data_IF_764716511923
#
_entry.id   IF_764716511923
#
_cell.length_a   1.000
_cell.length_b   1.000
_cell.length_c   1.000
_cell.angle_alpha   90.00
_cell.angle_beta   90.00
_cell.angle_gamma   90.00
#
_symmetry.space_group_name_H-M   'P 1'
#
loop_
_entity.id
_entity.type
_entity.pdbx_description
1 polymer ?
#
# COMPACT_ATOMS: atom_id res chain seq x y z
N UNK A 1 50.91 -31.22 6.83
CA UNK A 1 50.72 -30.45 5.94
C UNK A 1 49.65 -29.67 5.76
N UNK A 2 48.40 -29.75 7.00
CA UNK A 2 47.41 -29.39 7.08
C UNK A 2 47.10 -27.82 7.60
N UNK A 3 48.33 -27.03 8.26
CA UNK A 3 48.45 -25.70 8.38
C UNK A 3 48.43 -24.45 7.89
N UNK A 4 48.71 -24.78 6.47
CA UNK A 4 48.76 -23.73 5.57
C UNK A 4 47.24 -23.13 4.82
N UNK A 5 46.74 -24.34 4.78
CA UNK A 5 45.45 -23.97 4.20
C UNK A 5 44.13 -22.87 4.99
N UNK A 6 44.62 -23.07 6.31
CA UNK A 6 43.50 -22.58 7.32
C UNK A 6 43.87 -21.31 7.70
N UNK A 7 45.66 -21.42 7.37
CA UNK A 7 46.06 -18.92 7.68
C UNK A 7 45.17 -18.72 6.17
N UNK A 8 45.55 -19.43 5.10
CA UNK A 8 45.34 -18.91 3.94
C UNK A 8 43.83 -18.37 3.75
N UNK A 9 43.13 -19.15 3.90
CA UNK A 9 41.46 -18.82 4.17
C UNK A 9 41.05 -17.96 5.09
N UNK A 10 41.78 -17.57 6.37
CA UNK A 10 41.58 -16.83 7.00
C UNK A 10 42.22 -15.32 6.44
N UNK A 11 43.31 -15.36 6.51
CA UNK A 11 43.98 -14.04 5.67
C UNK A 11 42.90 -13.43 4.62
N UNK A 12 42.73 -14.15 3.54
CA UNK A 12 41.40 -14.10 2.27
C UNK A 12 40.54 -13.12 2.87
N UNK A 13 40.09 -13.55 3.93
CA UNK A 13 38.75 -13.05 4.86
C UNK A 13 38.88 -11.98 5.23
N UNK A 14 39.95 -11.49 5.93
CA UNK A 14 40.22 -9.90 6.54
C UNK A 14 40.38 -9.09 5.46
N UNK A 15 40.93 -9.65 4.08
CA UNK A 15 41.12 -7.95 3.10
C UNK A 15 39.71 -7.74 2.60
N UNK A 16 39.85 -6.16 3.14
CA UNK A 16 38.56 -5.77 2.65
C UNK A 16 38.54 -5.19 1.25
N UNK A 17 39.18 -5.75 0.39
CA UNK A 17 39.09 -5.42 -1.23
C UNK A 17 38.52 -6.95 -1.28
N UNK A 18 38.88 -8.18 -1.12
CA UNK A 18 38.43 -9.46 -0.93
C UNK A 18 36.97 -9.41 -0.54
N UNK A 19 36.30 -9.10 0.48
CA UNK A 19 35.38 -8.33 1.32
C UNK A 19 34.36 -8.00 0.12
N UNK A 20 34.53 -6.73 -0.42
CA UNK A 20 34.19 -5.94 -1.41
C UNK A 20 33.38 -6.25 -2.27
N UNK A 21 34.78 -6.98 -3.16
CA UNK A 21 34.77 -8.15 -4.51
C UNK A 21 33.31 -9.03 -3.91
N UNK A 22 33.66 -9.71 -2.93
CA UNK A 22 32.47 -11.22 -2.83
C UNK A 22 31.05 -10.29 -2.39
N UNK A 23 31.07 -9.29 -1.84
CA UNK A 23 29.42 -8.43 -2.03
C UNK A 23 29.34 -8.27 -3.21
N UNK A 24 30.00 -8.05 -4.46
CA UNK A 24 29.73 -7.09 -5.55
C UNK A 24 29.39 -8.49 -6.12
N UNK A 25 30.00 -9.56 -6.22
CA UNK A 25 29.26 -10.76 -6.35
C UNK A 25 28.26 -11.59 -5.72
N UNK A 26 28.10 -11.44 -5.06
CA UNK A 26 26.51 -11.93 -4.56
C UNK A 26 25.65 -10.85 -5.00
N UNK A 27 25.66 -9.55 -5.16
CA UNK A 27 24.78 -8.59 -5.52
C UNK A 27 24.49 -8.65 -6.82
N UNK A 28 25.38 -8.93 -7.65
CA UNK A 28 25.12 -9.08 -9.32
C UNK A 28 24.63 -10.64 -9.02
N UNK A 29 24.78 -12.05 -8.30
CA UNK A 29 24.17 -13.12 -8.13
C UNK A 29 23.05 -12.93 -8.05
N UNK A 30 22.43 -11.87 -7.24
CA UNK A 30 20.79 -12.11 -6.56
C UNK A 30 20.05 -11.19 -7.55
N UNK A 31 21.16 -10.41 -8.49
CA UNK A 31 19.96 -9.23 -9.65
C UNK A 31 19.86 -10.35 -10.62
N UNK A 32 21.01 -11.36 -10.90
CA UNK A 32 20.13 -11.82 -12.15
C UNK A 32 18.98 -13.44 -11.99
N UNK A 33 19.51 -13.41 -10.78
CA UNK A 33 18.00 -14.44 -10.34
C UNK A 33 16.85 -13.32 -9.95
N UNK A 34 16.90 -12.47 -9.91
CA UNK A 34 15.48 -11.49 -9.68
C UNK A 34 15.16 -11.41 -11.09
N UNK A 35 16.14 -11.08 -11.92
CA UNK A 35 16.21 -10.66 -13.59
C UNK A 35 15.44 -12.17 -14.16
N UNK A 36 16.11 -13.46 -13.84
CA UNK A 36 15.20 -14.61 -14.53
C UNK A 36 14.12 -14.81 -14.23
N UNK A 37 13.88 -14.40 -12.95
CA UNK A 37 12.39 -14.66 -11.83
C UNK A 37 11.62 -14.13 -12.90
N UNK A 38 11.73 -12.87 -13.12
CA UNK A 38 10.67 -11.77 -13.60
C UNK A 38 10.47 -12.00 -14.86
N UNK A 39 11.85 -12.24 -15.86
CA UNK A 39 11.59 -12.98 -17.12
C UNK A 39 10.70 -13.80 -17.35
N UNK A 40 11.01 -15.17 -16.38
CA UNK A 40 9.76 -16.27 -16.50
C UNK A 40 8.15 -16.37 -16.02
N UNK A 41 8.26 -14.98 -14.92
CA UNK A 41 6.97 -15.12 -14.70
C UNK A 41 6.00 -14.22 -15.78
N UNK A 42 6.86 -12.77 -16.49
CA UNK A 42 6.74 -12.85 -17.98
C UNK A 42 5.90 -13.50 -19.25
N UNK A 43 6.70 -14.69 -19.55
CA UNK A 43 6.86 -15.57 -20.71
C UNK A 43 5.35 -16.28 -19.65
N UNK A 44 5.19 -16.75 -18.49
CA UNK A 44 4.32 -17.75 -18.13
C UNK A 44 3.06 -16.65 -18.47
N UNK A 45 3.01 -15.50 -18.04
CA UNK A 45 1.72 -14.55 -18.09
C UNK A 45 1.32 -14.36 -19.15
N UNK A 46 2.25 -14.30 -20.70
CA UNK A 46 1.76 -14.23 -22.26
C UNK A 46 1.87 -15.99 -22.32
N UNK A 47 1.72 -16.68 -22.18
CA UNK A 47 1.34 -17.97 -22.46
C UNK A 47 -0.28 -17.89 -21.94
N UNK A 48 -0.25 -17.32 -20.40
CA UNK A 48 -1.67 -17.82 -19.98
C UNK A 48 -2.73 -16.74 -20.52
N UNK A 49 -2.24 -15.48 -21.13
CA UNK A 49 -2.93 -14.44 -21.49
C UNK A 49 -3.41 -15.11 -23.20
N UNK A 50 -1.97 -15.46 -24.28
CA UNK A 50 -2.82 -16.27 -25.27
C UNK A 50 -3.78 -17.53 -24.87
N UNK A 51 -3.77 -18.41 -24.34
CA UNK A 51 -4.69 -19.47 -24.14
C UNK A 51 -6.04 -18.72 -23.68
N UNK A 52 -6.28 -17.55 -22.52
CA UNK A 52 -6.88 -16.98 -22.62
C UNK A 52 -7.91 -16.63 -24.03
N UNK A 53 -7.10 -16.11 -24.63
CA UNK A 53 -7.30 -15.39 -26.04
C UNK A 53 -8.16 -16.40 -26.51
N UNK A 54 -7.34 -17.70 -26.61
CA UNK A 54 -7.99 -18.36 -27.55
C UNK A 54 -9.12 -19.49 -26.99
N UNK A 55 -9.28 -19.22 -25.85
CA UNK A 55 -10.89 -19.49 -25.13
C UNK A 55 -11.47 -18.94 -25.48
N UNK A 56 -11.37 -17.54 -24.91
CA UNK A 56 -12.49 -16.29 -25.60
C UNK A 56 -12.79 -16.25 -26.71
N UNK A 57 -12.14 -16.17 -27.93
CA UNK A 57 -12.61 -16.04 -29.20
C UNK A 57 -12.44 -17.34 -29.81
N UNK A 58 -11.99 -18.25 -29.84
CA UNK A 58 -12.40 -19.50 -30.70
C UNK A 58 -13.16 -20.66 -29.91
N UNK A 59 -12.61 -20.74 -28.59
CA UNK A 59 -12.65 -22.13 -27.70
C UNK A 59 -13.64 -21.72 -26.56
N UNK A 60 -15.56 -21.97 -26.51
CA UNK A 60 -15.59 -21.65 -25.73
C UNK A 60 -16.62 -22.39 -25.37
N UNK A 61 -17.89 -22.39 -24.29
CA UNK A 61 -18.54 -23.11 -24.16
C UNK A 61 -20.08 -22.91 -24.55
N UNK A 62 -20.19 -21.67 -25.36
CA UNK A 62 -21.26 -21.81 -26.42
C UNK A 62 -21.15 -23.15 -27.78
N UNK A 63 -19.65 -22.59 -27.77
CA UNK A 63 -19.34 -23.70 -29.02
C UNK A 63 -19.30 -25.34 -28.88
N UNK A 64 -18.19 -25.44 -27.37
CA UNK A 64 -18.01 -26.92 -27.31
C UNK A 64 -19.26 -27.19 -25.79
N UNK A 65 -20.11 -26.75 -25.66
CA UNK A 65 -21.29 -26.95 -24.12
C UNK A 65 -20.86 -26.77 -22.79
N UNK A 66 -21.59 -27.04 -21.76
CA UNK A 66 -20.73 -26.86 -20.64
C UNK A 66 -19.96 -27.77 -20.13
N UNK A 67 -19.21 -28.77 -20.52
CA UNK A 67 -18.18 -29.76 -20.30
C UNK A 67 -17.15 -29.10 -20.87
N UNK A 68 -16.96 -28.04 -21.60
CA UNK A 68 -15.76 -27.67 -22.12
C UNK A 68 -14.49 -27.89 -20.92
N UNK A 69 -14.71 -26.65 -20.28
CA UNK A 69 -13.29 -26.41 -19.57
C UNK A 69 -12.79 -27.52 -19.00
N UNK A 70 -13.70 -28.73 -18.76
CA UNK A 70 -13.68 -30.14 -17.69
C UNK A 70 -12.97 -31.02 -19.37
N UNK A 71 -13.35 -30.66 -20.33
CA UNK A 71 -12.93 -31.88 -21.49
C UNK A 71 -11.07 -31.31 -21.63
N UNK A 72 -11.03 -29.99 -21.82
CA UNK A 72 -9.78 -29.12 -21.94
C UNK A 72 -8.68 -29.06 -21.23
N UNK A 73 -9.21 -29.38 -20.10
CA UNK A 73 -8.07 -29.79 -18.65
C UNK A 73 -8.04 -31.29 -18.61
N UNK A 74 -8.46 -32.37 -19.01
CA UNK A 74 -8.31 -33.40 -18.73
C UNK A 74 -7.18 -33.91 -20.11
N UNK A 75 -7.93 -33.11 -21.47
CA UNK A 75 -7.01 -33.46 -22.35
C UNK A 75 -5.53 -32.86 -22.24
N UNK A 76 -5.18 -31.39 -21.73
CA UNK A 76 -4.29 -30.97 -21.27
C UNK A 76 -3.16 -31.56 -20.44
N UNK A 77 -3.77 -32.06 -19.43
CA UNK A 77 -3.02 -32.83 -18.27
C UNK A 77 -2.70 -33.94 -18.83
N UNK A 78 -3.13 -34.62 -19.86
CA UNK A 78 -3.00 -36.32 -20.41
C UNK A 78 -1.84 -35.28 -21.23
N UNK A 79 -1.74 -34.92 -22.34
CA UNK A 79 -1.06 -34.62 -23.29
C UNK A 79 0.76 -33.65 -22.06
N UNK A 80 -0.07 -33.30 -21.26
CA UNK A 80 1.48 -32.22 -20.44
C UNK A 80 1.53 -32.75 -19.01
N UNK A 81 1.71 -34.10 -18.69
CA UNK A 81 1.23 -34.57 -17.02
C UNK A 81 2.16 -33.99 -15.96
N UNK A 82 3.36 -33.42 -16.44
CA UNK A 82 4.09 -33.13 -15.58
C UNK A 82 3.47 -31.51 -15.33
N UNK A 83 3.04 -31.03 -16.15
CA UNK A 83 2.46 -29.12 -15.76
C UNK A 83 1.26 -29.11 -14.61
N UNK A 84 0.95 -28.69 -13.48
CA UNK A 84 0.31 -28.69 -12.76
C UNK A 84 -1.31 -27.54 -13.04
N UNK A 85 -0.54 -26.59 -14.00
CA UNK A 85 -0.98 -25.35 -14.21
C UNK A 85 -2.49 -25.65 -14.60
N UNK A 86 -3.08 -26.57 -15.47
CA UNK A 86 -4.33 -26.27 -16.22
C UNK A 86 -5.19 -27.07 -15.48
N UNK A 87 -5.78 -26.85 -14.08
CA UNK A 87 -6.81 -27.06 -13.59
C UNK A 87 -7.96 -26.10 -14.00
N UNK A 88 -9.58 -26.74 -14.77
CA UNK A 88 -10.66 -25.88 -14.52
C UNK A 88 -10.48 -24.63 -13.98
N UNK A 89 -9.99 -24.67 -12.63
CA UNK A 89 -10.17 -23.44 -12.11
C UNK A 89 -9.39 -22.40 -12.84
N UNK A 90 -8.07 -22.91 -13.33
CA UNK A 90 -7.08 -22.03 -13.53
C UNK A 90 -7.00 -21.63 -15.21
N UNK A 91 -7.95 -22.35 -15.78
CA UNK A 91 -7.99 -22.25 -17.18
C UNK A 91 -8.99 -20.85 -17.36
N UNK A 92 -10.42 -21.23 -16.38
CA UNK A 92 -10.97 -20.06 -16.03
C UNK A 92 -10.39 -18.31 -15.82
N UNK A 93 -9.68 -18.38 -15.27
CA UNK A 93 -8.85 -17.56 -14.84
C UNK A 93 -8.13 -16.73 -15.69
N UNK A 94 -7.33 -17.67 -16.53
CA UNK A 94 -6.72 -17.41 -17.89
C UNK A 94 -7.40 -16.47 -19.08
N UNK A 95 -8.59 -17.33 -18.72
CA UNK A 95 -9.51 -16.76 -19.65
C UNK A 95 -10.44 -15.06 -19.26
N UNK A 96 -10.37 -14.99 -18.03
CA UNK A 96 -10.94 -13.49 -17.38
C UNK A 96 -9.74 -12.37 -17.46
N UNK A 97 -8.65 -13.32 -17.28
CA UNK A 97 -7.19 -11.97 -17.05
C UNK A 97 -7.52 -11.71 -18.36
N UNK A 98 -7.20 -12.49 -19.44
CA UNK A 98 -7.59 -11.70 -20.73
C UNK A 98 -8.81 -10.84 -20.90
N UNK A 99 -9.64 -11.42 -20.73
CA UNK A 99 -11.19 -10.28 -20.98
C UNK A 99 -10.90 -9.32 -19.98
N UNK A 100 -10.72 -9.42 -18.64
CA UNK A 100 -10.30 -7.82 -18.32
C UNK A 100 -9.50 -6.91 -18.89
N UNK A 101 -8.46 -7.65 -19.32
CA UNK A 101 -7.49 -6.64 -19.92
C UNK A 101 -6.97 -6.08 -21.09
N UNK A 102 -7.86 -6.92 -22.26
CA UNK A 102 -8.04 -6.48 -23.75
C UNK A 102 -8.34 -5.56 -24.12
N UNK A 103 -7.96 -5.19 -25.14
CA UNK A 103 -7.67 -3.59 -25.74
C UNK A 103 -9.49 -3.40 -26.17
N UNK A 104 -10.20 -4.27 -26.64
CA UNK A 104 -11.57 -4.05 -26.99
C UNK A 104 -12.03 -3.61 -25.90
N UNK A 105 -11.81 -3.86 -24.07
CA UNK A 105 -12.34 -3.10 -23.39
C UNK A 105 -11.72 -1.62 -22.72
N UNK A 106 -10.45 -1.05 -23.87
CA UNK A 106 -9.69 -0.17 -23.46
C UNK A 106 -10.11 0.87 -24.31
N UNK A 107 -10.40 0.85 -25.46
CA UNK A 107 -10.87 1.74 -26.54
C UNK A 107 -12.10 2.52 -26.21
N UNK A 108 -13.03 2.46 -24.91
CA UNK A 108 -13.93 3.69 -24.40
C UNK A 108 -13.26 4.28 -23.36
N UNK A 109 -12.13 3.81 -23.48
CA UNK A 109 -11.45 5.03 -22.10
C UNK A 109 -10.32 6.18 -22.38
N UNK A 110 -10.47 6.25 -24.29
CA UNK A 110 -9.13 7.17 -24.32
C UNK A 110 -9.87 8.27 -25.32
N UNK A 111 -9.43 9.34 -24.68
CA UNK A 111 -9.53 10.52 -25.50
C UNK A 111 -8.78 11.86 -25.85
N UNK A 112 -7.61 11.44 -24.68
CA UNK A 112 -6.46 12.29 -24.20
C UNK A 112 -5.10 11.61 -24.49
N UNK A 113 -4.14 12.51 -25.26
CA UNK A 113 -2.65 11.79 -25.48
C UNK A 113 -1.97 11.93 -24.49
N UNK A 114 -2.26 12.20 -23.59
CA UNK A 114 -1.70 12.00 -21.82
C UNK A 114 -1.60 10.74 -21.47
N UNK A 115 -2.72 10.52 -21.49
CA UNK A 115 -3.33 9.48 -21.25
C UNK A 115 -2.69 8.34 -21.74
N UNK A 116 -2.42 8.13 -23.14
CA UNK A 116 -1.70 6.85 -24.01
C UNK A 116 -0.14 6.92 -23.32
N UNK A 117 0.74 7.59 -22.94
CA UNK A 117 1.80 7.62 -22.60
C UNK A 117 1.83 6.69 -20.62
N UNK A 118 0.82 7.02 -20.33
CA UNK A 118 0.38 5.96 -18.81
C UNK A 118 0.07 5.02 -18.94
N UNK A 119 -0.94 5.18 -20.38
CA UNK A 119 -1.44 3.28 -20.24
C UNK A 119 -0.46 2.29 -20.73
N UNK A 120 0.81 2.85 -21.68
CA UNK A 120 1.70 1.98 -22.04
C UNK A 120 2.58 1.28 -20.83
N UNK A 121 3.08 2.40 -19.93
CA UNK A 121 3.46 2.08 -18.61
C UNK A 121 2.96 1.31 -17.70
N UNK A 122 1.76 1.26 -17.97
CA UNK A 122 0.57 -0.01 -17.30
C UNK A 122 -0.09 -1.00 -17.58
N UNK A 123 0.14 -1.05 -19.17
CA UNK A 123 0.75 -2.73 -19.98
C UNK A 123 1.64 -3.10 -19.79
N UNK A 124 2.72 -2.79 -19.12
CA UNK A 124 3.97 -3.10 -19.08
C UNK A 124 3.77 -3.89 -17.67
N UNK A 125 3.03 -3.58 -17.13
CA UNK A 125 3.24 -3.79 -15.52
C UNK A 125 2.21 -4.61 -15.27
N UNK A 126 1.48 -5.20 -16.12
CA UNK A 126 0.21 -6.28 -16.13
C UNK A 126 1.05 -7.71 -16.08
N UNK A 127 2.05 -7.58 -17.09
CA UNK A 127 3.13 -9.19 -17.11
C UNK A 127 4.41 -9.21 -16.80
N UNK A 128 4.50 -7.97 -15.01
CA UNK A 128 5.19 -7.94 -14.30
C UNK A 128 4.66 -8.35 -12.73
N UNK A 129 3.31 -8.18 -12.48
CA UNK A 129 3.04 -8.43 -10.87
C UNK A 129 2.65 -10.21 -11.09
N UNK A 130 3.08 -11.31 -9.89
CA UNK A 130 2.77 -13.07 -10.04
C UNK A 130 1.24 -12.75 -10.65
N UNK A 131 1.22 -14.00 -10.78
CA UNK A 131 -0.32 -14.62 -11.07
C UNK A 131 -1.14 -14.84 -10.34
N UNK A 132 -0.80 -14.94 -8.66
CA UNK A 132 -1.63 -15.42 -7.50
C UNK A 132 -2.20 -13.60 -7.39
N UNK A 133 -1.59 -12.82 -7.53
CA UNK A 133 -2.12 -11.53 -7.30
C UNK A 133 -3.37 -10.85 -8.78
N UNK A 134 -3.14 -11.15 -9.96
CA UNK A 134 -4.24 -11.22 -10.97
C UNK A 134 -5.69 -12.10 -10.41
N UNK A 135 -5.44 -13.13 -9.69
CA UNK A 135 -6.55 -13.63 -9.44
C UNK A 135 -6.98 -13.09 -8.36
N UNK A 136 -6.28 -12.37 -7.70
CA UNK A 136 -7.40 -11.30 -6.24
C UNK A 136 -7.94 -10.52 -6.55
N UNK A 137 -7.10 -9.52 -7.86
CA UNK A 137 -7.49 -8.23 -8.47
C UNK A 137 -8.58 -8.65 -9.56
N UNK A 138 -8.96 -10.32 -10.22
CA UNK A 138 -9.92 -10.40 -10.86
C UNK A 138 -11.32 -11.05 -10.30
N UNK A 139 -10.79 -11.68 -9.02
CA UNK A 139 -12.06 -11.75 -7.94
C UNK A 139 -12.87 -10.67 -7.20
N UNK A 140 -12.02 -9.55 -6.86
CA UNK A 140 -12.35 -8.44 -6.05
C UNK A 140 -12.78 -7.11 -7.04
N UNK A 141 -12.37 -6.57 -8.27
CA UNK A 141 -12.49 -5.81 -9.18
C UNK A 141 -13.52 -6.34 -10.07
N UNK A 142 -14.52 -7.08 -9.97
CA UNK A 142 -15.41 -7.26 -10.60
C UNK A 142 -15.61 -7.17 -12.10
N UNK A 143 -14.50 -6.93 -13.03
CA UNK A 143 -14.52 -6.78 -14.23
C UNK A 143 -14.29 -5.01 -14.21
N UNK A 144 -14.07 -4.05 -13.44
CA UNK A 144 -14.03 -2.98 -13.74
C UNK A 144 -12.53 -2.65 -13.74
N UNK A 145 -12.19 -2.42 -14.90
CA UNK A 145 -10.49 -2.50 -15.97
C UNK A 145 -9.78 -1.02 -14.77
N UNK A 146 -10.30 -0.33 -14.35
CA UNK A 146 -10.04 0.72 -14.01
C UNK A 146 -9.41 0.54 -12.46
N UNK A 147 -10.13 -0.06 -12.11
CA UNK A 147 -10.00 -0.61 -10.93
C UNK A 147 -8.72 -1.20 -10.71
N UNK A 148 -9.14 -2.34 -11.58
CA UNK A 148 -7.89 -3.59 -11.89
C UNK A 148 -6.60 -2.85 -12.41
N UNK A 149 -6.88 -2.10 -13.22
CA UNK A 149 -5.05 -1.11 -13.78
C UNK A 149 -4.80 -0.33 -12.31
N UNK A 150 -5.36 0.56 -11.64
CA UNK A 150 -5.01 0.74 -10.51
C UNK A 150 -3.90 0.10 -9.37
N UNK A 151 -4.93 -0.95 -8.56
CA UNK A 151 -4.37 -2.27 -7.97
C UNK A 151 -2.98 -2.69 -8.95
N UNK A 152 -3.16 -3.24 -10.31
CA UNK A 152 -1.43 -3.54 -11.14
C UNK A 152 -0.73 -2.43 -10.76
N UNK A 153 -0.75 -1.50 -11.12
CA UNK A 153 0.33 0.27 -10.72
C UNK A 153 0.81 -0.22 -9.53
N UNK A 154 -0.40 0.15 -8.25
CA UNK A 154 0.38 -0.24 -7.20
C UNK A 154 1.56 -1.24 -6.62
N UNK A 155 0.28 -2.29 -7.16
CA UNK A 155 1.40 -3.46 -6.93
C UNK A 155 2.57 -3.88 -7.09
N UNK A 156 2.80 -2.94 -8.76
CA UNK A 156 4.13 -2.99 -9.11
C UNK A 156 4.70 -2.14 -8.41
N UNK A 157 4.51 -1.22 -8.34
CA UNK A 157 5.18 0.07 -7.99
C UNK A 157 5.81 0.29 -6.39
N UNK A 158 5.12 -0.59 -5.74
CA UNK A 158 4.87 -0.71 -4.40
C UNK A 158 5.48 -1.88 -3.78
N UNK A 159 5.68 -3.12 -4.96
CA UNK A 159 6.34 -4.11 -4.45
C UNK A 159 5.26 -5.18 -3.44
N UNK A 160 4.24 -4.77 -3.66
CA UNK A 160 3.18 -5.40 -2.10
C UNK A 160 2.76 -6.85 -2.73
N UNK A 161 2.87 -7.56 -1.22
CA UNK A 161 2.92 -8.96 -1.29
C UNK A 161 1.46 -9.66 -1.44
N UNK A 162 0.99 -10.37 -1.90
CA UNK A 162 -0.70 -10.54 -1.83
C UNK A 162 -1.24 -11.02 -0.66
N UNK A 163 -0.89 -11.01 0.68
CA UNK A 163 -1.59 -10.29 1.74
C UNK A 163 -1.85 -8.57 1.88
N UNK A 164 -0.60 -7.90 1.26
CA UNK A 164 -1.28 -6.51 1.32
C UNK A 164 -2.14 -6.26 0.45
N UNK A 165 -1.79 -6.62 -0.93
CA UNK A 165 -3.11 -6.57 -1.98
C UNK A 165 -4.15 -6.56 -1.61
N UNK A 166 -5.17 -7.76 -0.79
CA UNK A 166 -5.67 -8.11 -0.56
C UNK A 166 -6.21 -6.96 0.80
N UNK A 167 -5.33 -6.96 1.64
CA UNK A 167 -5.98 -5.97 2.28
C UNK A 167 -6.22 -4.69 2.07
N UNK A 168 -5.51 -4.08 0.79
CA UNK A 168 -6.23 -2.51 0.11
C UNK A 168 -7.59 -3.09 -0.63
N UNK A 169 -7.18 -4.40 -1.50
CA UNK A 169 -8.58 -4.71 -1.88
C UNK A 169 -10.15 -4.52 -1.03
N UNK A 170 -10.01 -5.42 0.16
CA UNK A 170 -10.81 -5.51 1.03
C UNK A 170 -11.16 -3.96 1.57
N UNK A 171 -9.97 -3.29 1.97
CA UNK A 171 -10.46 -1.75 2.40
C UNK A 171 -10.46 -0.89 1.54
N UNK A 172 -11.17 -0.62 0.34
CA UNK A 172 -11.06 -0.34 -0.72
C UNK A 172 -10.23 0.71 -0.95
N UNK A 173 -9.27 0.82 -1.30
CA UNK A 173 -7.94 1.78 -1.49
C UNK A 173 -8.31 2.29 -2.69
N UNK A 174 -9.13 1.61 -3.48
CA UNK A 174 -9.17 2.53 -5.01
C UNK A 174 -10.33 3.92 -4.93
N UNK A 175 -11.39 3.70 -3.91
CA UNK A 175 -12.07 4.97 -3.90
C UNK A 175 -11.79 5.88 -2.68
N UNK A 176 -11.16 5.67 -1.95
CA UNK A 176 -10.21 6.05 -1.23
C UNK A 176 -8.81 7.15 -0.89
N UNK A 177 -8.24 6.02 -1.97
CA UNK A 177 -6.97 7.52 -2.25
C UNK A 177 -7.02 8.61 -3.21
N UNK A 178 -6.67 9.97 -2.78
CA UNK A 178 -6.40 11.01 -2.67
C UNK A 178 -8.10 11.49 -2.68
N UNK A 179 -8.97 11.17 -2.39
CA UNK A 179 -10.31 11.99 -1.83
C UNK A 179 -10.06 12.81 -0.66
N UNK A 180 -9.07 12.87 0.65
CA UNK A 180 -8.78 14.10 1.40
C UNK A 180 -9.03 15.23 0.90
N UNK A 181 -9.66 16.33 1.28
CA UNK A 181 -9.52 17.53 1.35
C UNK A 181 -9.03 18.50 1.31
N UNK A 182 -8.13 18.82 0.61
CA UNK A 182 -6.47 19.49 0.71
C UNK A 182 -7.11 21.27 -0.39
N UNK A 183 -5.58 21.75 0.16
CA UNK A 183 -5.19 23.09 -0.57
C UNK A 183 -4.17 22.80 -1.53
N UNK A 184 -3.91 21.45 -1.41
CA UNK A 184 -2.11 21.31 -2.22
C UNK A 184 -2.04 21.80 -3.93
N UNK A 185 -3.00 21.46 -4.47
CA UNK A 185 -2.76 22.53 -5.78
C UNK A 185 -2.47 24.12 -5.74
N UNK A 186 -3.36 24.73 -4.37
CA UNK A 186 -2.45 25.84 -4.56
C UNK A 186 -1.10 26.35 -3.97
N UNK A 187 -0.59 25.33 -3.05
CA UNK A 187 0.33 26.15 -2.15
C UNK A 187 1.55 24.93 -2.81
N UNK A 188 1.32 23.89 -2.98
CA UNK A 188 2.59 23.01 -3.58
C UNK A 188 3.14 23.09 -5.07
N UNK A 189 4.05 23.08 -5.59
CA UNK A 189 4.43 22.57 -7.25
C UNK A 189 3.82 21.84 -8.10
N UNK A 190 3.35 21.39 -8.75
CA UNK A 190 2.17 20.90 -9.79
C UNK A 190 2.92 19.31 -9.50
N UNK A 191 4.15 18.60 -9.80
CA UNK A 191 4.46 17.87 -9.08
C UNK A 191 4.29 17.46 -7.80
N UNK A 192 4.49 18.22 -7.03
CA UNK A 192 3.80 18.20 -5.27
C UNK A 192 2.97 18.26 -5.00
N UNK A 193 2.24 18.45 -5.69
CA UNK A 193 0.61 18.38 -5.34
C UNK A 193 0.44 17.47 -5.55
N UNK A 194 0.30 17.17 -6.97
CA UNK A 194 0.00 15.31 -7.66
C UNK A 194 0.42 14.28 -6.51
N UNK A 195 1.75 14.16 -6.25
CA UNK A 195 2.01 13.49 -4.96
C UNK A 195 1.79 13.33 -3.78
N UNK A 196 1.67 14.71 -3.19
CA UNK A 196 1.05 14.83 -2.41
C UNK A 196 -0.89 13.96 -1.65
N UNK A 197 -1.17 14.43 -3.40
CA UNK A 197 -2.98 14.17 -2.82
C UNK A 197 -2.90 12.63 -2.72
N UNK A 198 -1.72 11.67 -4.04
CA UNK A 198 -1.42 10.34 -3.48
C UNK A 198 -1.09 9.49 -1.98
N UNK A 199 -0.74 10.09 -1.29
CA UNK A 199 -0.31 9.87 -0.26
C UNK A 199 -1.67 10.08 1.16
N UNK A 200 -2.38 10.95 0.83
CA UNK A 200 -3.44 11.28 0.94
C UNK A 200 -5.23 9.95 0.99
N UNK A 201 -5.82 9.61 1.99
CA UNK A 201 -7.17 9.02 2.19
C UNK A 201 -8.06 9.54 2.92
N UNK A 202 -9.11 9.21 2.28
CA UNK A 202 -10.59 9.84 3.06
C UNK A 202 -12.09 8.83 2.84
N UNK A 203 -11.99 7.75 3.53
CA UNK A 203 -11.21 8.23 4.83
C UNK A 203 -9.90 6.94 5.09
N UNK A 204 -9.41 7.29 6.29
CA UNK A 204 -8.56 6.63 6.82
C UNK A 204 -8.90 5.05 7.30
N UNK A 205 -8.80 3.80 7.17
CA UNK A 205 -9.25 2.76 7.61
C UNK A 205 -8.18 1.92 8.77
N UNK A 206 -8.44 2.13 10.36
CA UNK A 206 -8.03 1.95 11.44
C UNK A 206 -8.70 0.75 11.94
N UNK A 207 -9.47 -0.31 11.20
CA UNK A 207 -9.81 -1.95 11.18
C UNK A 207 -9.07 -2.68 11.91
N UNK A 208 -7.72 -2.44 11.35
CA UNK A 208 -6.47 -3.10 11.99
C UNK A 208 -6.05 -3.08 14.36
N UNK A 209 -6.92 -2.09 14.24
CA UNK A 209 -6.88 -1.65 15.79
C UNK A 209 -7.73 -2.29 16.53
N UNK A 210 -7.32 -2.75 17.82
CA UNK A 210 -8.08 -3.27 18.58
C UNK A 210 -8.70 -1.90 20.13
N UNK A 211 -9.87 -1.61 20.20
CA UNK A 211 -10.37 -0.92 21.08
C UNK A 211 -11.68 -0.58 21.49
N UNK A 212 -11.98 -0.50 22.29
CA UNK A 212 -13.45 -0.55 23.00
C UNK A 212 -14.21 0.28 22.90
N UNK A 213 -15.46 0.64 23.00
CA UNK A 213 -16.59 2.07 22.30
C UNK A 213 -16.30 2.68 23.33
N UNK A 214 -16.71 4.04 22.56
CA UNK A 214 -15.93 4.40 24.07
C UNK A 214 -14.77 5.00 24.32
N UNK A 215 -13.62 4.58 23.55
CA UNK A 215 -12.12 5.12 23.46
C UNK A 215 -11.74 6.68 23.48
N UNK A 216 -10.77 7.00 23.87
CA UNK A 216 -10.36 8.21 24.23
C UNK A 216 -8.85 8.88 22.59
N UNK A 217 -9.08 10.04 22.86
CA UNK A 217 -7.74 10.21 21.64
C UNK A 217 -6.03 9.85 22.39
N UNK A 218 -6.00 9.58 23.48
CA UNK A 218 -4.80 9.23 23.74
C UNK A 218 -4.93 7.53 23.48
N UNK A 219 -5.92 7.10 23.84
CA UNK A 219 -6.27 5.83 23.89
C UNK A 219 -5.66 5.33 22.40
N UNK A 220 -6.56 5.78 21.12
CA UNK A 220 -6.10 5.79 20.17
C UNK A 220 -5.37 6.31 19.21
N UNK A 221 -4.48 7.15 20.12
CA UNK A 221 -3.07 7.30 19.42
C UNK A 221 -1.98 6.16 19.36
N UNK A 222 -2.10 5.69 21.12
CA UNK A 222 -1.51 4.92 21.97
C UNK A 222 -1.68 3.57 20.87
N UNK A 223 -2.94 3.05 20.66
CA UNK A 223 -2.91 1.81 19.76
C UNK A 223 -2.31 2.40 18.15
N UNK A 224 -2.14 3.42 17.74
CA UNK A 224 -1.62 3.37 16.60
C UNK A 224 -0.42 3.31 16.40
N UNK A 225 0.59 3.50 17.50
CA UNK A 225 1.83 3.51 17.67
C UNK A 225 2.33 1.87 17.83
N UNK A 226 1.49 1.17 19.40
CA UNK A 226 1.78 -0.17 19.19
C UNK A 226 1.71 -1.05 17.93
N UNK A 227 0.68 -0.28 16.96
CA UNK A 227 0.49 -1.19 14.93
C UNK A 227 1.45 -0.21 14.12
N UNK A 228 1.82 0.45 15.09
CA UNK A 228 2.85 1.56 13.88
C UNK A 228 3.36 0.51 12.21
N UNK A 229 3.67 -0.63 12.44
CA UNK A 229 3.76 -0.99 10.90
C UNK A 229 2.62 -1.13 10.17
N UNK A 230 1.54 -1.26 10.71
CA UNK A 230 0.11 -1.41 9.94
C UNK A 230 -0.49 0.23 9.50
N UNK A 231 0.10 0.75 10.74
CA UNK A 231 -0.50 2.98 10.27
C UNK A 231 0.61 2.82 9.58
N UNK A 232 1.74 2.76 8.93
CA UNK A 232 2.45 2.83 8.23
C UNK A 232 1.77 2.19 6.54
N UNK A 233 1.86 1.30 6.70
CA UNK A 233 1.25 0.92 5.57
C UNK A 233 -0.18 1.54 5.13
N UNK A 234 -0.97 1.96 6.11
CA UNK A 234 -2.64 2.58 5.85
C UNK A 234 -1.76 3.84 5.10
N UNK A 235 -0.66 4.55 6.08
CA UNK A 235 -0.45 5.87 5.72
C UNK A 235 0.05 5.91 4.11
N UNK A 236 0.82 4.59 3.40
CA UNK A 236 1.30 4.43 2.37
C UNK A 236 2.64 4.99 1.94
N UNK A 237 3.42 4.93 0.92
CA UNK A 237 4.75 4.49 0.83
C UNK A 237 5.64 5.52 1.46
N UNK A 238 6.59 5.47 1.70
CA UNK A 238 8.10 6.37 2.03
C UNK A 238 7.68 7.46 2.86
N UNK A 239 6.49 6.69 3.83
CA UNK A 239 6.56 7.32 5.54
C UNK A 239 7.85 6.66 6.62
N UNK A 240 8.52 7.44 7.24
CA UNK A 240 9.51 6.91 8.28
C UNK A 240 9.25 7.91 8.93
N UNK A 241 9.05 6.87 10.32
CA UNK A 241 8.24 7.65 11.56
C UNK A 241 9.22 8.38 12.30
N UNK A 242 9.66 9.50 12.90
CA UNK A 242 10.19 10.35 13.43
C UNK A 242 10.01 10.56 14.90
N UNK A 243 8.63 10.74 15.58
CA UNK A 243 8.60 10.59 16.68
C UNK A 243 6.91 11.05 16.90
N UNK A 244 6.50 10.57 18.44
CA UNK A 244 4.99 11.17 19.00
C UNK A 244 5.31 12.21 19.72
N UNK A 245 4.06 12.51 20.10
CA UNK A 245 4.52 13.86 21.07
C UNK A 245 5.92 14.97 20.86
N UNK A 246 6.32 14.97 19.93
CA UNK A 246 7.09 15.65 19.11
C UNK A 246 7.37 16.87 20.01
N UNK A 247 7.97 17.41 20.92
CA UNK A 247 8.71 18.70 21.25
C UNK A 247 9.29 19.60 20.30
N UNK A 248 9.22 20.52 19.65
CA UNK A 248 9.42 21.61 19.19
C UNK A 248 9.00 23.04 20.18
N UNK A 249 10.35 23.41 20.70
CA UNK A 249 10.44 24.51 21.28
C UNK A 249 9.97 25.98 20.24
N UNK A 250 9.10 26.80 20.12
CA UNK A 250 8.75 27.80 19.24
C UNK A 250 9.02 29.28 20.17
N UNK A 251 10.08 29.81 20.17
CA UNK A 251 9.98 31.36 20.80
C UNK A 251 10.50 30.94 22.91
N UNK A 252 9.63 31.27 23.12
CA UNK A 252 9.24 30.75 25.01
C UNK A 252 8.37 29.60 25.36
N UNK A 253 7.87 29.07 24.32
CA UNK A 253 6.65 27.81 24.37
C UNK A 253 7.02 26.57 23.56
N UNK A 254 7.07 25.53 24.47
CA UNK A 254 7.00 24.42 23.71
C UNK A 254 5.70 23.84 23.40
N UNK A 255 5.82 23.37 22.33
CA UNK A 255 4.91 22.78 21.43
C UNK A 255 5.04 21.20 21.20
N UNK A 256 4.09 20.38 21.17
CA UNK A 256 3.88 18.89 20.90
C UNK A 256 2.58 18.42 19.78
N UNK A 257 3.83 17.37 18.98
CA UNK A 257 3.40 17.32 17.78
C UNK A 257 2.83 16.01 17.96
N UNK A 258 1.78 15.28 17.71
CA UNK A 258 0.62 14.28 17.64
C UNK A 258 2.11 13.24 17.29
N UNK A 259 2.28 13.61 15.93
CA UNK A 259 2.90 12.28 15.58
C UNK A 259 3.74 13.02 14.44
N UNK A 260 5.18 12.50 14.35
CA UNK A 260 5.91 13.64 13.65
C UNK A 260 6.04 12.18 11.91
N UNK A 261 6.24 12.70 11.08
CA UNK A 261 6.87 11.65 10.23
C UNK A 261 7.89 12.40 9.18
N UNK A 262 8.36 11.52 8.24
CA UNK A 262 9.10 12.09 7.21
C UNK A 262 8.71 11.18 5.90
N UNK A 263 8.70 11.90 5.06
CA UNK A 263 8.34 11.22 3.66
C UNK A 263 9.58 10.76 2.64
N UNK A 264 10.17 10.03 2.62
CA UNK A 264 11.31 9.89 1.93
C UNK A 264 10.49 10.32 0.17
N UNK A 265 9.74 10.03 -0.37
CA UNK A 265 10.28 10.23 -1.67
C UNK A 265 9.59 11.45 -1.88
N UNK A 266 9.38 12.36 -1.17
CA UNK A 266 8.60 13.62 -1.43
C UNK A 266 9.76 14.59 -0.59
N UNK A 267 10.47 14.12 -0.03
CA UNK A 267 11.88 14.65 0.75
C UNK A 267 10.87 15.84 1.76
N UNK A 268 9.94 15.43 2.63
CA UNK A 268 9.13 16.30 3.19
C UNK A 268 8.88 15.72 4.65
N UNK A 269 8.59 16.81 5.65
CA UNK A 269 7.66 16.23 7.23
C UNK A 269 6.31 16.32 6.73
N UNK A 270 6.08 15.40 7.66
CA UNK A 270 4.19 15.24 7.42
C UNK A 270 4.29 15.91 8.68
N UNK A 271 3.24 16.16 9.53
CA UNK A 271 2.53 16.50 10.56
C UNK A 271 1.24 16.00 10.90
N UNK A 272 1.16 15.11 11.44
CA UNK A 272 -0.41 14.14 11.62
C UNK A 272 -0.82 14.73 12.77
N UNK A 273 -2.00 15.24 12.93
CA UNK A 273 -3.38 15.51 14.25
C UNK A 273 -4.12 14.57 13.96
N UNK A 274 -4.30 13.90 15.14
CA UNK A 274 -5.86 13.04 15.45
C UNK A 274 -6.60 13.39 16.07
N UNK A 275 -8.00 13.72 16.02
CA UNK A 275 -9.09 14.18 16.52
C UNK A 275 -10.39 12.53 17.04
N UNK A 276 -10.38 12.53 18.38
CA UNK A 276 -11.83 11.50 18.08
C UNK A 276 -13.16 11.99 18.33
N UNK A 277 -13.21 13.22 17.68
CA UNK A 277 -14.40 13.84 17.49
C UNK A 277 -14.91 14.40 15.67
N UNK A 278 -15.41 15.18 15.61
CA UNK A 278 -16.04 15.70 14.44
C UNK A 278 -14.71 16.99 14.35
N UNK A 279 -14.68 16.94 12.88
CA UNK A 279 -13.56 17.99 12.27
C UNK A 279 -14.20 19.49 13.06
N UNK A 280 -13.67 20.67 13.91
CA UNK A 280 -13.06 21.98 14.04
C UNK A 280 -12.79 23.05 13.12
N UNK A 281 -12.80 23.88 12.71
CA UNK A 281 -11.87 24.72 11.94
C UNK A 281 -10.78 25.10 12.93
N UNK A 282 -11.06 25.48 14.28
CA UNK A 282 -9.70 25.56 15.29
C UNK A 282 -9.10 24.84 15.17
N UNK A 283 -9.11 23.85 15.26
CA UNK A 283 -8.20 22.62 14.73
C UNK A 283 -7.11 23.27 13.60
N UNK A 284 -7.42 23.86 12.80
CA UNK A 284 -6.51 24.67 11.58
C UNK A 284 -5.34 25.14 12.29
N UNK A 285 -5.61 25.98 13.32
CA UNK A 285 -4.63 27.18 13.64
C UNK A 285 -3.56 25.97 14.20
N UNK A 286 -4.20 25.14 15.24
CA UNK A 286 -3.02 24.54 16.13
C UNK A 286 -2.11 23.49 14.75
N UNK A 287 -2.56 23.01 13.76
CA UNK A 287 -1.77 22.22 13.07
C UNK A 287 -1.06 23.24 11.99
N UNK A 288 -1.59 24.51 11.67
CA UNK A 288 -0.63 25.30 11.06
C UNK A 288 0.29 25.96 11.75
N UNK A 289 0.18 25.79 13.48
CA UNK A 289 1.34 26.74 14.25
C UNK A 289 2.68 24.99 13.46
N UNK A 290 2.33 24.15 13.90
CA UNK A 290 2.65 22.84 14.05
C UNK A 290 3.64 22.67 12.24
N UNK A 291 3.15 22.90 11.48
CA UNK A 291 3.36 23.50 9.88
C UNK A 291 4.55 24.02 9.72
N UNK A 292 4.40 25.72 10.16
CA UNK A 292 5.05 26.64 10.31
C UNK A 292 6.34 26.48 10.77
N UNK A 293 6.47 25.57 12.65
CA UNK A 293 7.21 25.26 13.34
C UNK A 293 8.39 24.56 13.12
N UNK A 294 7.69 23.17 12.17
CA UNK A 294 8.58 22.35 11.41
C UNK A 294 9.70 22.42 10.16
N UNK A 295 8.84 23.60 10.02
CA UNK A 295 9.42 24.13 8.48
C UNK A 295 10.46 24.85 9.19
N UNK A 296 9.97 25.82 9.97
CA UNK A 296 11.01 26.73 10.56
C UNK A 296 12.41 26.02 11.59
N UNK A 297 12.24 24.95 11.84
CA UNK A 297 13.23 24.82 12.62
C UNK A 297 13.87 23.29 12.68
N UNK A 298 13.10 22.06 12.01
CA UNK A 298 13.41 20.96 10.95
C UNK A 298 13.88 20.36 9.74
N UNK A 299 12.91 21.69 8.79
CA UNK A 299 13.14 21.41 7.47
C UNK A 299 14.80 21.53 6.98
N UNK A 300 15.23 20.81 6.36
CA UNK A 300 16.72 21.09 5.75
C UNK A 300 16.08 22.03 4.35
N UNK A 301 17.31 22.81 3.83
CA UNK A 301 17.50 23.67 2.35
C UNK A 301 17.10 22.87 1.46
N UNK A 302 16.64 21.43 1.15
CA UNK A 302 16.75 20.76 -0.14
C UNK A 302 15.53 19.91 0.04
N UNK A 303 14.81 20.47 1.49
CA UNK A 303 13.36 19.23 1.72
C UNK A 303 12.12 20.37 1.08
N UNK A 304 11.39 19.95 0.81
CA UNK A 304 9.89 20.31 0.00
C UNK A 304 9.39 21.04 1.50
N UNK A 305 8.14 21.67 1.38
CA UNK A 305 7.62 22.40 2.58
C UNK A 305 6.69 20.75 3.37
N UNK A 306 6.82 21.20 4.78
CA UNK A 306 6.19 20.57 5.62
C UNK A 306 4.63 20.59 5.58
N UNK A 307 4.15 18.86 5.25
CA UNK A 307 2.80 19.07 4.80
C UNK A 307 1.69 18.71 6.12
N UNK A 308 0.19 18.91 6.77
CA UNK A 308 -0.44 18.59 7.81
C UNK A 308 -1.03 17.63 7.10
N UNK A 309 -1.58 16.64 7.96
CA UNK A 309 -2.63 15.95 7.56
C UNK A 309 -3.15 16.04 9.08
N UNK A 310 -4.54 16.32 9.28
CA UNK A 310 -5.85 16.34 10.26
C UNK A 310 -6.61 14.86 10.01
N UNK A 311 -6.41 13.97 10.50
CA UNK A 311 -7.18 13.07 10.69
C UNK A 311 -7.89 12.91 11.82
N UNK A 312 -9.54 12.93 11.40
CA UNK A 312 -10.77 12.74 12.65
C UNK A 312 -11.99 12.21 12.18
N UNK A 313 -12.56 12.14 13.30
CA UNK A 313 -13.89 10.64 12.99
C UNK A 313 -15.02 10.93 12.17
N UNK A 314 -15.51 12.73 11.83
CA UNK A 314 -16.33 12.76 10.62
C UNK A 314 -15.89 14.36 10.63
N UNK A 315 -16.40 14.79 9.12
CA UNK A 315 -16.19 15.84 8.80
C UNK A 315 -17.55 16.70 8.10
N UNK A 316 -17.67 18.15 8.00
CA UNK A 316 -18.72 18.46 6.98
C UNK A 316 -17.75 18.85 5.88
N UNK A 317 -17.96 18.45 4.86
CA UNK A 317 -17.28 18.70 3.78
C UNK A 317 -17.00 20.20 3.26
N UNK A 318 -18.17 21.00 3.38
CA UNK A 318 -18.11 22.50 2.95
C UNK A 318 -17.13 23.15 4.12
N UNK A 319 -17.57 22.43 5.23
CA UNK A 319 -17.12 23.64 6.17
C UNK A 319 -15.26 23.33 6.30
N UNK A 320 -14.89 21.75 5.70
CA UNK A 320 -13.53 21.60 6.16
C UNK A 320 -12.91 22.14 4.16
N UNK A 321 -13.54 22.65 3.30
CA UNK A 321 -12.90 23.42 2.08
C UNK A 321 -12.74 24.45 2.46
N UNK A 322 -13.96 25.09 3.09
CA UNK A 322 -14.08 26.61 3.67
C UNK A 322 -12.54 26.55 4.55
N UNK A 323 -12.18 26.19 5.69
CA UNK A 323 -11.19 25.69 6.54
C UNK A 323 -10.15 25.59 5.64
N UNK A 324 -9.46 24.77 5.00
CA UNK A 324 -8.19 24.56 4.46
C UNK A 324 -7.94 25.39 3.40
N UNK A 325 -9.31 26.54 2.98
CA UNK A 325 -8.68 27.25 1.73
C UNK A 325 -8.32 28.82 2.89
N UNK A 326 -8.42 28.95 4.23
CA UNK A 326 -8.00 30.11 4.55
C UNK A 326 -6.76 29.94 5.36
N UNK A 327 -6.32 28.59 5.06
CA UNK A 327 -4.86 28.59 5.83
C UNK A 327 -4.05 28.62 4.48
N UNK A 328 -2.38 29.03 5.08
CA UNK A 328 -1.32 29.36 3.95
C UNK A 328 -0.23 27.98 4.30
N UNK A 329 -0.87 26.86 4.46
CA UNK A 329 0.46 25.73 5.03
C UNK A 329 -0.39 24.75 4.15
N UNK A 330 0.39 23.95 3.83
CA UNK A 330 -0.46 22.91 3.26
C UNK A 330 -0.58 22.14 4.21
N UNK A 331 -2.02 21.77 3.86
CA UNK A 331 -3.07 20.88 4.81
C UNK A 331 -3.50 19.86 4.15
N UNK A 332 -4.33 18.51 4.32
CA UNK A 332 -5.27 17.81 4.26
C UNK A 332 -5.98 17.25 5.54
N UNK A 333 -7.72 17.15 5.00
CA UNK A 333 -8.22 16.40 6.02
C UNK A 333 -9.46 15.43 5.74
N UNK A 334 -8.70 14.64 6.67
CA UNK A 334 -9.58 13.25 6.37
C UNK A 334 -10.10 13.04 7.53
N UNK A 335 -11.15 11.66 7.12
CA UNK A 335 -12.34 11.24 8.09
C UNK A 335 -11.03 9.87 8.58
N UNK A 336 -11.47 9.16 9.31
CA UNK A 336 -11.11 7.75 9.73
C UNK A 336 -11.91 6.68 9.96
N UNK A 337 -12.03 5.58 9.32
CA UNK A 337 -13.14 4.50 10.04
C UNK A 337 -12.41 3.75 10.97
N UNK A 338 -13.55 3.08 11.76
CA UNK A 338 -13.21 1.85 12.59
C UNK A 338 -14.10 0.86 12.93
N UNK A 339 -14.27 0.43 12.41
CA UNK A 339 -15.85 -0.33 12.30
C UNK A 339 -15.12 -2.03 14.00
N UNK A 340 -14.36 -2.25 13.67
CA UNK A 340 -14.45 -2.97 15.14
C UNK A 340 -14.07 -3.11 16.44
N UNK A 341 -15.06 -2.63 17.01
CA UNK A 341 -14.58 -1.96 18.39
C UNK A 341 -15.31 -3.09 19.17
N UNK A 342 -14.89 -3.11 20.06
CA UNK A 342 -15.01 -4.16 21.35
C UNK A 342 -16.50 -3.19 22.30
N UNK A 343 -17.70 -4.00 23.16
CA UNK A 343 -18.00 -3.15 23.93
C UNK A 343 -17.89 -2.97 25.03
N UNK A 344 -17.92 -1.98 25.59
CA UNK A 344 -17.46 -1.73 26.98
C UNK A 344 -18.09 -2.90 27.77
N UNK A 345 -19.16 -3.32 27.97
CA UNK A 345 -19.38 -4.62 28.53
C UNK A 345 -18.54 -5.81 28.27
N UNK A 346 -17.65 -5.98 27.79
CA UNK A 346 -17.54 -7.11 26.89
C UNK A 346 -16.29 -7.95 27.96
N UNK A 347 -17.00 -8.78 29.06
CA UNK A 347 -16.03 -9.41 29.73
C UNK A 347 -14.68 -10.73 28.97
N UNK A 348 -14.04 -10.46 28.82
CA UNK A 348 -12.89 -11.14 28.54
C UNK A 348 -13.25 -12.91 29.22
N UNK A 349 -13.45 -13.77 27.51
CA UNK A 349 -14.09 -15.35 28.67
C UNK A 349 -12.19 -15.88 29.12
N UNK A 350 -11.35 -15.06 28.96
CA UNK A 350 -10.03 -15.32 29.92
C UNK A 350 -10.06 -15.66 31.11
N UNK A 351 -9.34 -16.79 31.84
CA UNK A 351 -9.50 -16.48 33.26
C UNK A 351 -8.61 -15.51 34.09
N UNK A 352 -9.27 -15.01 34.66
CA UNK A 352 -8.13 -13.67 35.46
C UNK A 352 -6.62 -14.39 36.05
N UNK A 353 -5.92 -13.64 36.23
CA UNK A 353 -4.59 -13.58 36.64
C UNK A 353 -4.89 -14.45 37.93
N UNK A 354 -5.84 -14.43 38.98
CA UNK A 354 -5.75 -14.84 40.00
C UNK A 354 -6.96 -15.88 39.76
N UNK A 355 -7.61 -16.67 38.64
CA UNK A 355 -8.90 -17.44 38.87
C UNK A 355 -7.29 -18.70 38.05
N UNK A 356 -6.32 -18.16 37.07
CA UNK A 356 -5.47 -19.13 36.60
C UNK A 356 -4.01 -19.32 37.90
N UNK A 357 -4.28 -18.19 38.80
CA UNK A 357 -3.08 -18.86 40.24
C UNK A 357 -4.09 -19.67 41.10
N UNK A 358 -5.66 -19.56 41.20
CA UNK A 358 -5.91 -20.83 41.78
C UNK A 358 -6.20 -22.00 41.38
N UNK A 359 -6.21 -21.99 40.02
CA UNK A 359 -6.18 -23.14 39.44
C UNK A 359 -5.03 -24.40 39.29
N UNK A 360 -3.76 -22.95 39.13
CA UNK A 360 -2.38 -23.73 39.68
C UNK A 360 -2.33 -24.23 41.04
N UNK A 361 -2.59 -24.03 42.22
CA UNK A 361 -2.68 -24.46 43.53
C UNK A 361 -3.24 -25.80 44.14
N UNK A 362 -4.03 -26.09 43.58
CA UNK A 362 -4.82 -27.50 43.61
C UNK A 362 -4.15 -28.30 42.76
#
# INVERSE_FOLDING_TARGET
MSGGFYIMSEIIKTNTEYSKWIKEVSLRFRNSQIKAATKVNREMLLFYWSIGHDISENYNEIKYGKSFFKNLSLDLQDALPDVKSFSVTNLKYMKYFYELYNNSNRQQLVDDSETRICQQAVDDCIFMIPWGHHIQIINKCKGNLNKALFFVKKTYENNWSRAVLLNFLDTNLYEREGKAITNFEKLLPDIGSDLAREITKDPYNFDFLTLREGYDEKELKDALMDNIQKFLLELGRGFAFVGREYRLVVGDTEQFIDMLFYNIQKHCYVVIEIKTRAFDPGDMGQLGTYIAATDGILRADNDNPTIGLLICKTKDNVLAQYATSAVNVPVGISEYELNHLIPDDYKSSMPTIEEIERELKD
#
